data_IF_803957833884
#
_entry.id   IF_803957833884
#
_cell.length_a   1.000
_cell.length_b   1.000
_cell.length_c   1.000
_cell.angle_alpha   90.00
_cell.angle_beta   90.00
_cell.angle_gamma   90.00
#
_symmetry.space_group_name_H-M   'P 1'
#
loop_
_entity.id
_entity.type
_entity.pdbx_description
1 polymer ?
#
# COMPACT_ATOMS: atom_id res chain seq x y z
N UNK A 1 -12.66 12.04 -16.28
CA UNK A 1 -11.94 11.38 -15.25
C UNK A 1 -12.99 10.28 -14.54
N UNK A 2 -12.89 8.99 -14.44
CA UNK A 2 -13.84 8.20 -13.76
C UNK A 2 -13.64 8.04 -12.32
N UNK A 3 -14.27 7.78 -11.40
CA UNK A 3 -14.31 7.96 -9.78
C UNK A 3 -15.05 6.53 -9.78
N UNK A 4 -14.73 5.28 -9.06
CA UNK A 4 -15.00 3.92 -8.74
C UNK A 4 -15.60 3.73 -7.06
N UNK A 5 -16.57 3.48 -6.89
CA UNK A 5 -17.01 2.89 -5.46
C UNK A 5 -15.79 1.78 -5.21
N UNK A 6 -15.93 1.21 -3.88
CA UNK A 6 -15.57 0.51 -3.40
C UNK A 6 -15.45 -1.34 -4.11
N UNK A 7 -16.86 -1.12 -4.41
CA UNK A 7 -16.83 -2.37 -4.89
C UNK A 7 -16.97 -2.64 -6.19
N UNK A 8 -16.74 -1.37 -6.98
CA UNK A 8 -16.02 -1.45 -8.28
C UNK A 8 -14.43 -1.79 -8.83
N UNK A 9 -14.17 -1.40 -7.67
CA UNK A 9 -12.41 -1.74 -7.27
C UNK A 9 -12.53 -2.76 -7.02
N UNK A 10 -13.06 -3.46 -6.23
CA UNK A 10 -12.86 -4.80 -5.41
C UNK A 10 -12.86 -5.79 -6.76
N UNK A 11 -13.77 -5.27 -7.69
CA UNK A 11 -14.39 -6.22 -9.00
C UNK A 11 -13.11 -5.96 -9.79
N UNK A 12 -12.43 -4.87 -10.14
CA UNK A 12 -11.67 -4.30 -10.99
C UNK A 12 -10.20 -5.70 -10.69
N UNK A 13 -10.21 -5.33 -9.19
CA UNK A 13 -8.67 -6.67 -9.01
C UNK A 13 -9.07 -7.44 -9.24
N UNK A 14 -10.06 -8.15 -8.79
CA UNK A 14 -10.51 -9.84 -8.94
C UNK A 14 -10.53 -10.06 -10.71
N UNK A 15 -11.15 -9.41 -11.25
CA UNK A 15 -11.16 -9.46 -12.76
C UNK A 15 -9.70 -9.12 -13.55
N UNK A 16 -8.32 -8.23 -12.88
CA UNK A 16 -6.77 -7.88 -12.87
C UNK A 16 -6.17 -9.37 -12.70
N UNK A 17 -6.53 -9.99 -11.23
CA UNK A 17 -6.02 -11.15 -11.20
C UNK A 17 -6.24 -12.60 -11.53
N UNK A 18 -7.20 -12.56 -12.27
CA UNK A 18 -7.78 -13.93 -13.27
C UNK A 18 -7.38 -13.70 -14.33
N UNK A 19 -7.46 -12.58 -15.01
CA UNK A 19 -6.85 -12.17 -16.26
C UNK A 19 -5.83 -11.94 -16.86
N UNK A 20 -5.04 -11.43 -15.75
CA UNK A 20 -3.17 -10.75 -16.17
C UNK A 20 -2.33 -12.08 -15.49
N UNK A 21 -2.89 -13.57 -14.80
CA UNK A 21 -2.48 -13.97 -13.71
C UNK A 21 -1.36 -13.48 -12.71
N UNK A 22 -1.71 -12.38 -12.16
CA UNK A 22 -0.63 -11.62 -11.17
C UNK A 22 -1.24 -12.27 -9.77
N UNK A 23 -0.77 -12.71 -9.05
CA UNK A 23 -0.66 -12.88 -6.99
C UNK A 23 -1.68 -11.42 -6.82
N UNK A 24 -1.94 -11.68 -6.20
CA UNK A 24 -2.70 -10.26 -5.18
C UNK A 24 -1.88 -9.35 -4.51
N UNK A 25 -0.94 -10.30 -4.07
CA UNK A 25 0.17 -9.30 -3.33
C UNK A 25 0.90 -8.39 -4.31
N UNK A 26 1.22 -9.12 -5.06
CA UNK A 26 1.89 -8.38 -6.35
C UNK A 26 1.22 -7.52 -6.73
N UNK A 27 -0.43 -8.06 -7.16
CA UNK A 27 -1.07 -6.18 -7.49
C UNK A 27 -1.14 -5.15 -6.44
N UNK A 28 -1.12 -5.33 -5.13
CA UNK A 28 -0.34 -4.82 -3.52
C UNK A 28 0.54 -4.47 -3.64
N UNK A 29 1.85 -4.79 -4.69
CA UNK A 29 3.07 -4.29 -4.67
C UNK A 29 3.09 -3.01 -5.39
N UNK A 30 2.25 -3.30 -6.41
CA UNK A 30 2.18 -2.64 -7.55
C UNK A 30 1.73 -0.76 -7.12
N UNK A 31 0.39 -1.03 -6.27
CA UNK A 31 -0.07 0.25 -5.47
C UNK A 31 0.65 0.58 -4.42
N UNK A 32 1.15 0.21 -3.78
CA UNK A 32 2.98 0.63 -2.90
C UNK A 32 3.41 1.07 -3.95
N UNK A 33 4.53 0.46 -5.09
CA UNK A 33 5.35 1.10 -5.39
C UNK A 33 4.48 2.58 -6.04
N UNK A 34 3.41 2.54 -6.87
CA UNK A 34 2.64 4.02 -7.23
C UNK A 34 2.63 5.09 -5.90
N UNK A 35 2.45 4.05 -4.90
CA UNK A 35 2.11 5.41 -3.71
C UNK A 35 3.96 5.98 -3.21
N UNK A 36 4.84 5.05 -3.15
CA UNK A 36 6.07 5.78 -3.18
C UNK A 36 6.78 6.18 -4.18
N UNK A 37 6.30 6.02 -5.32
CA UNK A 37 7.01 7.12 -6.17
C UNK A 37 6.12 8.46 -5.80
N UNK A 38 5.07 8.63 -5.55
CA UNK A 38 4.62 9.96 -5.07
C UNK A 38 4.70 10.38 -4.16
N UNK A 39 5.06 9.69 -2.87
CA UNK A 39 5.87 10.32 -2.04
C UNK A 39 7.50 10.79 -2.45
N UNK A 40 8.05 9.70 -2.95
CA UNK A 40 9.15 10.27 -3.19
C UNK A 40 9.55 11.63 -3.97
N UNK A 41 8.72 12.06 -4.51
CA UNK A 41 8.26 13.23 -5.97
C UNK A 41 7.76 14.70 -4.86
N UNK A 42 7.47 14.45 -3.35
CA UNK A 42 6.58 15.61 -2.53
C UNK A 42 7.95 15.65 -1.51
N UNK A 43 8.30 14.36 -1.23
CA UNK A 43 9.19 14.32 0.26
C UNK A 43 10.26 14.00 0.24
N UNK A 44 11.24 14.55 1.35
CA UNK A 44 12.41 14.22 1.49
C UNK A 44 13.14 13.35 2.15
N UNK A 45 14.12 12.79 2.25
CA UNK A 45 14.63 10.95 3.14
C UNK A 45 14.32 12.03 4.69
N UNK A 46 14.45 13.01 5.05
CA UNK A 46 14.45 13.72 6.34
C UNK A 46 13.30 13.55 6.76
N UNK A 47 12.05 13.70 6.01
CA UNK A 47 10.78 14.01 6.44
C UNK A 47 9.94 12.89 7.58
N UNK A 48 9.59 13.34 8.49
CA UNK A 48 9.02 12.23 9.39
C UNK A 48 7.78 11.81 8.60
N UNK A 49 7.39 10.11 8.80
CA UNK A 49 5.98 9.53 9.10
C UNK A 49 5.67 8.86 9.87
N UNK A 50 3.93 9.34 9.91
CA UNK A 50 3.04 7.82 10.95
C UNK A 50 2.35 7.44 10.17
N UNK A 51 2.55 5.88 9.59
CA UNK A 51 2.01 5.14 8.82
C UNK A 51 0.96 4.53 10.03
N UNK A 52 -0.60 4.33 9.61
CA UNK A 52 -1.43 3.91 10.63
C UNK A 52 -2.06 2.73 9.52
N UNK A 53 -2.02 1.83 9.56
CA UNK A 53 -2.47 0.71 9.04
C UNK A 53 -3.88 0.00 9.45
N UNK A 54 -4.79 -0.30 8.91
CA UNK A 54 -5.76 -0.93 9.45
C UNK A 54 -5.63 -2.70 9.11
N UNK A 55 -6.15 -3.74 9.78
CA UNK A 55 -5.57 -5.33 9.16
C UNK A 55 -5.69 -5.34 7.96
N UNK A 56 -6.62 -4.73 7.29
CA UNK A 56 -7.30 -5.39 5.83
C UNK A 56 -6.18 -5.28 4.61
N UNK A 57 -6.56 -4.94 3.65
CA UNK A 57 -5.57 -4.77 2.53
C UNK A 57 -5.11 -3.56 2.33
N UNK A 58 -5.27 -2.54 2.63
CA UNK A 58 -5.05 -1.20 2.63
C UNK A 58 -3.77 -0.92 3.67
N UNK A 59 -4.13 -2.11 4.73
CA UNK A 59 -2.92 -1.77 5.66
C UNK A 59 -1.61 -2.55 4.99
N UNK A 60 -1.86 -4.03 4.28
CA UNK A 60 -1.24 -4.29 3.59
C UNK A 60 -0.10 -3.68 2.71
N UNK A 61 -0.78 -2.73 2.13
CA UNK A 61 -0.52 -1.50 0.73
C UNK A 61 0.55 -0.37 2.36
N UNK A 62 0.24 -0.19 3.19
CA UNK A 62 0.85 0.75 3.93
C UNK A 62 2.27 0.05 4.91
N UNK A 63 2.24 -1.18 4.82
CA UNK A 63 3.25 -1.80 4.88
C UNK A 63 4.28 -2.21 3.61
N UNK A 64 4.07 -2.82 2.61
CA UNK A 64 4.31 -2.90 1.17
C UNK A 64 5.12 -1.04 1.52
N UNK A 65 4.59 0.13 1.38
CA UNK A 65 5.20 1.52 1.41
C UNK A 65 6.21 1.82 2.16
N UNK A 66 5.98 1.23 3.78
CA UNK A 66 6.77 2.00 4.64
C UNK A 66 8.41 0.71 4.48
N UNK A 67 8.17 -0.58 3.70
CA UNK A 67 9.03 -1.12 3.00
C UNK A 67 9.68 -0.69 1.99
N UNK A 68 9.14 -0.52 1.03
CA UNK A 68 9.62 0.57 -0.23
C UNK A 68 10.68 1.89 0.53
N UNK A 69 10.14 2.36 1.19
CA UNK A 69 10.54 3.95 1.35
C UNK A 69 11.48 3.65 2.25
N UNK A 70 11.85 2.50 2.92
CA UNK A 70 13.30 2.19 3.84
C UNK A 70 14.39 2.00 3.13
N UNK A 71 13.80 1.13 2.08
CA UNK A 71 15.03 0.91 0.73
C UNK A 71 14.93 2.24 -0.19
N UNK A 72 14.72 3.27 0.21
CA UNK A 72 14.69 3.88 -0.46
C UNK A 72 15.61 5.60 0.21
N UNK A 73 15.92 5.04 1.65
CA UNK A 73 16.44 5.71 2.43
C UNK A 73 15.61 6.79 2.92
N UNK A 74 14.23 6.02 3.43
CA UNK A 74 13.58 7.30 4.34
C UNK A 74 13.51 6.19 5.92
N UNK A 75 14.52 6.78 6.63
CA UNK A 75 14.34 6.30 8.36
C UNK A 75 13.44 6.75 9.17
N UNK A 76 12.79 7.59 9.06
CA UNK A 76 12.12 8.45 9.59
C UNK A 76 10.48 7.88 9.79
N UNK A 77 9.82 6.91 9.75
CA UNK A 77 8.97 6.10 9.62
C UNK A 77 8.78 4.99 10.74
N UNK A 78 7.61 5.82 11.17
CA UNK A 78 6.65 5.27 12.39
C UNK A 78 5.85 4.27 12.09
N UNK A 79 5.39 3.35 12.00
CA UNK A 79 4.54 1.97 11.41
C UNK A 79 3.74 1.68 12.82
N UNK A 80 2.22 1.59 12.74
CA UNK A 80 1.55 1.23 13.45
C UNK A 80 0.03 0.66 13.09
N UNK A 81 0.49 -0.82 13.79
CA UNK A 81 -1.27 -1.71 13.22
C UNK A 81 -2.77 -1.09 14.03
N UNK A 82 -3.19 -0.47 13.45
CA UNK A 82 -4.66 -0.35 14.25
C UNK A 82 -5.38 -1.44 14.05
N UNK A 83 -5.20 -2.70 15.14
CA UNK A 83 -5.93 -3.83 15.07
C UNK A 83 -4.97 -4.53 15.66
N UNK A 84 -6.03 -6.26 16.16
CA UNK A 84 -5.01 -7.65 16.95
C UNK A 84 -4.27 -7.95 15.33
N UNK A 85 -2.98 -8.73 16.13
CA UNK A 85 -1.93 -8.95 14.93
C UNK A 85 -3.31 -10.33 14.01
N UNK A 86 -3.66 -11.38 14.73
CA UNK A 86 -4.51 -12.15 14.44
C UNK A 86 -5.76 -11.69 13.68
N UNK A 87 -6.18 -10.49 13.16
CA UNK A 87 -6.60 -10.05 11.83
C UNK A 87 -6.28 -9.90 10.72
N UNK A 88 -5.37 -9.83 10.77
CA UNK A 88 -4.50 -9.43 9.61
C UNK A 88 -4.68 -10.72 8.70
N UNK A 89 -5.17 -9.70 7.07
CA UNK A 89 -5.51 -10.23 6.03
C UNK A 89 -4.77 -11.05 5.26
#
# INVERSE_FOLDING_TARGET
>A
MKVFTSDQIRKIDAYTIEHEPVASIDLMERAALALASWFRERFNQETEFLLLAGPGNNGGDAWALARILFHHGYENIRFYLLGKVDDIS
#
